data_IF_620111064249
#
_entry.id   IF_620111064249
#
_cell.length_a   1.000
_cell.length_b   1.000
_cell.length_c   1.000
_cell.angle_alpha   90.00
_cell.angle_beta   90.00
_cell.angle_gamma   90.00
#
_symmetry.space_group_name_H-M   'P 1'
#
loop_
_entity.id
_entity.type
_entity.pdbx_description
1 polymer ?
#
# COMPACT_ATOMS: atom_id res chain seq x y z
N UNK A 1 48.08 -29.79 -41.73
CA UNK A 1 47.43 -29.22 -41.06
C UNK A 1 46.95 -28.79 -39.63
N UNK A 2 47.94 -28.61 -38.82
CA UNK A 2 48.03 -28.80 -37.39
C UNK A 2 46.90 -27.51 -36.66
N UNK A 3 45.76 -28.47 -35.76
CA UNK A 3 45.02 -27.56 -34.76
C UNK A 3 45.81 -26.92 -33.53
N UNK A 4 45.65 -25.37 -33.78
CA UNK A 4 46.46 -24.79 -32.64
C UNK A 4 45.05 -24.80 -31.44
N UNK A 5 45.03 -24.91 -30.44
CA UNK A 5 44.57 -25.00 -29.62
C UNK A 5 44.47 -23.93 -28.57
N UNK A 6 43.15 -23.06 -28.37
CA UNK A 6 43.12 -21.38 -27.76
C UNK A 6 43.70 -22.07 -26.13
N UNK A 7 44.49 -21.39 -25.46
CA UNK A 7 44.45 -21.37 -24.11
C UNK A 7 43.67 -20.77 -23.16
N UNK A 8 42.90 -21.05 -22.21
CA UNK A 8 42.09 -20.90 -21.40
C UNK A 8 42.70 -19.82 -20.07
N UNK A 9 41.79 -18.77 -20.44
CA UNK A 9 42.24 -17.90 -19.54
C UNK A 9 41.81 -18.20 -17.89
N UNK A 10 42.17 -18.32 -16.92
CA UNK A 10 41.47 -18.68 -15.48
C UNK A 10 40.97 -17.04 -15.53
N UNK A 11 39.94 -16.72 -15.47
CA UNK A 11 39.46 -15.52 -14.16
C UNK A 11 39.33 -15.90 -13.26
N UNK A 12 40.48 -15.15 -12.29
CA UNK A 12 40.14 -15.51 -10.66
C UNK A 12 38.93 -14.78 -10.25
N UNK A 13 37.88 -15.38 -9.55
CA UNK A 13 37.12 -14.07 -9.28
C UNK A 13 37.32 -13.97 -7.85
N UNK A 14 37.16 -12.54 -7.44
CA UNK A 14 37.67 -12.34 -6.27
C UNK A 14 37.06 -12.24 -4.73
N UNK A 15 37.21 -13.27 -4.04
CA UNK A 15 37.00 -13.59 -2.38
C UNK A 15 35.92 -12.01 -2.68
N UNK A 16 34.48 -12.29 -2.11
CA UNK A 16 33.45 -11.77 -1.21
C UNK A 16 34.15 -11.64 0.26
N UNK A 17 34.69 -10.38 0.00
CA UNK A 17 35.60 -10.02 1.74
C UNK A 17 33.81 -9.67 2.59
N UNK A 18 33.81 -10.76 3.72
CA UNK A 18 32.20 -10.84 4.57
C UNK A 18 32.57 -9.31 5.52
N UNK A 19 31.79 -8.54 5.34
CA UNK A 19 31.56 -7.67 6.93
C UNK A 19 31.65 -8.01 7.70
N UNK A 20 32.27 -7.42 9.26
CA UNK A 20 31.80 -7.94 10.44
C UNK A 20 30.21 -7.72 10.75
N UNK A 21 30.07 -8.73 11.33
CA UNK A 21 28.67 -8.35 12.25
C UNK A 21 28.96 -7.96 13.33
N UNK A 22 28.00 -6.24 12.88
CA UNK A 22 27.99 -6.06 14.81
C UNK A 22 26.89 -6.34 15.08
N UNK A 23 26.95 -7.32 16.30
CA UNK A 23 25.81 -7.65 17.07
C UNK A 23 25.19 -6.63 17.49
N UNK A 24 23.95 -6.54 17.12
CA UNK A 24 22.34 -5.81 17.72
C UNK A 24 22.44 -6.56 18.78
N UNK A 25 22.68 -6.02 20.12
CA UNK A 25 21.73 -6.71 21.40
C UNK A 25 20.14 -6.07 21.44
N UNK A 26 19.44 -7.63 21.72
CA UNK A 26 18.14 -7.34 22.36
C UNK A 26 17.85 -6.32 23.44
N UNK A 27 16.60 -5.65 23.05
CA UNK A 27 16.10 -4.95 24.61
C UNK A 27 15.43 -5.97 25.05
N UNK A 28 15.63 -6.50 26.59
CA UNK A 28 15.13 -6.85 27.91
C UNK A 28 13.73 -6.76 27.70
N UNK A 29 12.80 -7.59 28.24
CA UNK A 29 11.49 -7.56 28.73
C UNK A 29 11.68 -7.59 30.04
N UNK A 30 11.00 -6.28 30.76
CA UNK A 30 10.89 -6.60 32.18
C UNK A 30 9.55 -7.45 33.10
N UNK A 31 10.58 -8.80 33.72
CA UNK A 31 9.70 -9.50 34.32
C UNK A 31 9.16 -9.07 35.76
N UNK A 32 8.01 -8.72 36.61
CA UNK A 32 7.75 -8.71 37.72
C UNK A 32 6.20 -9.93 37.39
N UNK A 33 6.16 -11.07 38.13
CA UNK A 33 6.57 -11.58 39.58
C UNK A 33 5.36 -11.37 40.43
N UNK A 34 5.03 -13.07 40.14
CA UNK A 34 3.74 -13.94 40.60
C UNK A 34 3.78 -13.77 42.11
N UNK A 35 2.68 -13.91 42.98
CA UNK A 35 2.42 -13.93 43.87
C UNK A 35 0.89 -14.80 44.15
N UNK A 36 1.12 -16.31 44.15
CA UNK A 36 0.10 -17.00 44.15
C UNK A 36 -0.39 -17.51 45.69
N UNK A 37 -1.95 -17.45 45.38
CA UNK A 37 -2.18 -18.28 46.70
C UNK A 37 -3.47 -18.73 46.01
N UNK A 38 -3.35 -20.59 45.63
CA UNK A 38 -4.03 -21.61 46.20
C UNK A 38 -5.36 -21.53 46.10
N UNK A 39 -5.53 -22.83 45.46
CA UNK A 39 -6.63 -23.70 45.16
C UNK A 39 -6.90 -23.77 46.51
N UNK A 40 -8.90 -23.30 46.79
CA UNK A 40 -9.64 -24.53 47.85
C UNK A 40 -10.88 -24.41 47.63
N UNK A 41 -11.47 -25.27 47.59
CA UNK A 41 -13.23 -24.92 47.93
C UNK A 41 -14.30 -24.91 46.64
N UNK A 42 -14.98 -26.13 46.14
CA UNK A 42 -15.88 -25.77 45.59
C UNK A 42 -16.84 -25.82 47.26
N UNK A 43 -17.44 -24.79 47.54
CA UNK A 43 -18.84 -24.86 48.11
C UNK A 43 -19.93 -23.41 48.21
N UNK A 44 -21.18 -23.65 48.52
CA UNK A 44 -22.04 -22.94 49.21
C UNK A 44 -22.37 -21.51 47.74
N UNK A 45 -23.04 -21.76 46.92
CA UNK A 45 -24.17 -21.05 47.14
C UNK A 45 -25.02 -20.87 47.73
N UNK A 46 -25.52 -19.74 48.19
CA UNK A 46 -26.68 -18.93 49.28
C UNK A 46 -25.93 -17.59 49.70
N UNK A 47 -26.94 -17.25 49.15
CA UNK A 47 -28.04 -15.79 49.49
C UNK A 47 -26.84 -14.70 49.83
N UNK A 48 -27.11 -13.76 49.17
CA UNK A 48 -27.54 -12.30 49.13
C UNK A 48 -27.98 -11.65 48.27
N UNK A 49 -29.29 -11.33 48.99
CA UNK A 49 -30.59 -10.16 48.42
C UNK A 49 -29.68 -9.14 48.19
N UNK A 50 -29.16 -7.97 47.27
CA UNK A 50 -29.15 -6.96 47.15
C UNK A 50 -30.43 -6.12 46.86
N UNK A 51 -30.54 -5.68 47.88
CA UNK A 51 -32.09 -4.26 47.62
C UNK A 51 -31.89 -3.51 46.31
N UNK A 52 -32.38 -3.62 45.24
CA UNK A 52 -32.20 -2.09 44.08
C UNK A 52 -33.25 -1.11 44.84
N UNK A 53 -32.72 -0.09 45.85
CA UNK A 53 -33.39 0.80 45.94
C UNK A 53 -32.65 2.35 46.63
N UNK A 54 -31.91 2.41 45.11
CA UNK A 54 -31.04 3.53 44.74
C UNK A 54 -30.78 4.09 43.25
N UNK A 55 -31.75 3.57 42.41
CA UNK A 55 -31.01 4.55 40.90
C UNK A 55 -33.05 4.53 40.33
N UNK A 56 -33.21 5.62 39.85
CA UNK A 56 -34.12 6.51 39.50
C UNK A 56 -33.83 6.63 38.27
N UNK A 57 -34.46 5.17 37.34
CA UNK A 57 -34.71 5.32 35.74
C UNK A 57 -36.21 4.92 35.73
N UNK A 58 -37.07 5.90 34.45
CA UNK A 58 -37.78 6.22 34.00
C UNK A 58 -38.43 4.46 34.02
N UNK A 59 -39.53 4.41 34.42
CA UNK A 59 -40.39 2.71 33.61
C UNK A 59 -40.61 3.15 32.46
N UNK A 60 -39.91 2.12 31.65
CA UNK A 60 -40.42 1.90 30.10
C UNK A 60 -40.73 0.75 30.19
N UNK A 61 -41.91 -0.02 30.20
CA UNK A 61 -42.75 -1.28 30.52
C UNK A 61 -42.17 -1.95 29.17
N UNK A 62 -41.52 -3.25 29.15
CA UNK A 62 -41.57 -4.04 28.28
C UNK A 62 -40.53 -5.78 28.83
N UNK A 63 -41.09 -6.32 29.97
CA UNK A 63 -41.09 -7.64 29.92
C UNK A 63 -39.66 -8.19 29.11
N UNK A 64 -38.22 -7.93 29.89
CA UNK A 64 -37.25 -8.93 29.83
C UNK A 64 -37.56 -10.22 30.29
N UNK A 65 -38.25 -10.96 29.56
CA UNK A 65 -38.14 -12.94 29.54
C UNK A 65 -36.82 -13.19 29.59
N UNK A 66 -35.82 -13.36 30.58
CA UNK A 66 -34.72 -14.72 30.78
C UNK A 66 -34.84 -15.60 30.07
N UNK A 67 -34.49 -15.63 28.60
CA UNK A 67 -33.73 -16.61 27.78
C UNK A 67 -32.22 -17.09 28.42
N UNK A 68 -32.48 -18.44 29.29
CA UNK A 68 -31.71 -19.41 29.91
C UNK A 68 -31.10 -19.68 28.23
N UNK A 69 -30.07 -19.36 28.03
CA UNK A 69 -28.92 -19.79 26.45
C UNK A 69 -29.34 -21.40 26.45
N UNK A 70 -29.33 -22.11 26.89
CA UNK A 70 -29.51 -23.36 26.41
C UNK A 70 -29.21 -23.39 24.72
N UNK A 71 -28.02 -23.89 24.42
CA UNK A 71 -27.64 -24.42 23.74
C UNK A 71 -28.53 -24.95 22.54
N UNK A 72 -29.77 -24.36 21.46
CA UNK A 72 -30.26 -25.06 20.32
C UNK A 72 -28.78 -25.10 19.67
N UNK A 73 -29.39 -26.43 19.79
CA UNK A 73 -29.02 -26.93 18.26
C UNK A 73 -29.63 -26.55 16.56
N UNK A 74 -29.17 -26.64 16.10
CA UNK A 74 -29.37 -25.92 14.44
C UNK A 74 -30.51 -26.58 14.12
N UNK A 75 -32.33 -26.10 14.34
CA UNK A 75 -33.13 -26.16 13.79
C UNK A 75 -32.86 -25.21 12.50
N UNK A 76 -32.97 -26.03 11.68
CA UNK A 76 -33.00 -25.54 10.15
C UNK A 76 -33.92 -24.93 9.66
N UNK A 77 -33.99 -23.07 9.81
CA UNK A 77 -35.66 -22.58 9.37
C UNK A 77 -36.14 -22.92 8.04
N UNK A 78 -37.02 -23.15 7.90
CA UNK A 78 -37.76 -24.02 7.05
C UNK A 78 -39.04 -22.95 6.70
N UNK A 79 -39.19 -21.76 6.07
CA UNK A 79 -39.77 -21.12 5.18
C UNK A 79 -39.15 -20.03 4.22
N UNK A 80 -38.63 -20.09 3.38
CA UNK A 80 -39.50 -19.53 1.78
C UNK A 80 -40.26 -20.23 1.26
N UNK A 81 -41.03 -19.87 0.73
CA UNK A 81 -42.23 -20.34 -0.20
C UNK A 81 -41.30 -20.01 -1.36
N UNK A 82 -41.26 -21.03 -2.37
CA UNK A 82 -40.28 -20.99 -3.64
C UNK A 82 -38.75 -21.43 -3.29
N UNK A 83 -38.19 -22.26 -2.77
CA UNK A 83 -36.83 -22.13 -2.16
C UNK A 83 -36.93 -24.26 -3.08
N UNK A 84 -36.02 -24.09 -4.34
CA UNK A 84 -35.95 -25.10 -4.69
C UNK A 84 -35.35 -26.35 -4.18
N UNK A 85 -35.54 -27.32 -3.86
CA UNK A 85 -34.46 -28.24 -3.26
C UNK A 85 -33.06 -28.28 -3.53
N UNK A 86 -32.70 -27.62 -3.46
CA UNK A 86 -31.01 -27.39 -3.62
C UNK A 86 -30.59 -28.76 -3.56
N UNK A 87 -29.78 -29.06 -4.25
CA UNK A 87 -29.52 -30.72 -4.46
C UNK A 87 -28.13 -30.33 -3.46
N UNK A 88 -27.32 -31.72 -3.15
CA UNK A 88 -26.39 -31.94 -2.41
C UNK A 88 -25.32 -31.07 -2.89
N UNK A 89 -25.03 -31.27 -4.11
CA UNK A 89 -23.76 -30.44 -4.54
C UNK A 89 -23.81 -28.95 -4.83
N UNK A 90 -24.94 -28.89 -4.93
CA UNK A 90 -25.16 -27.05 -5.09
C UNK A 90 -24.57 -26.64 -3.68
N UNK A 91 -25.54 -27.16 -2.65
CA UNK A 91 -25.19 -26.91 -1.16
C UNK A 91 -24.03 -27.24 -0.67
N UNK A 92 -23.16 -28.25 -0.81
CA UNK A 92 -21.68 -28.46 -0.88
C UNK A 92 -20.84 -26.95 -1.64
N UNK A 93 -20.92 -26.99 -2.78
CA UNK A 93 -20.85 -25.61 -3.79
C UNK A 93 -21.10 -24.16 -2.97
N UNK A 94 -22.07 -24.05 -2.89
CA UNK A 94 -22.20 -22.95 -1.87
C UNK A 94 -21.43 -22.85 -0.60
N UNK A 95 -21.09 -24.07 0.10
CA UNK A 95 -20.76 -23.85 1.36
C UNK A 95 -19.07 -23.64 1.19
N UNK A 96 -18.56 -24.15 -0.26
CA UNK A 96 -17.23 -23.96 -0.59
C UNK A 96 -17.14 -22.60 -1.04
N UNK A 97 -18.17 -21.83 -1.80
CA UNK A 97 -17.61 -20.44 -1.90
C UNK A 97 -17.98 -19.25 -0.96
N UNK A 98 -18.62 -19.85 -0.18
CA UNK A 98 -18.89 -19.04 1.13
C UNK A 98 -17.33 -19.14 2.30
N UNK A 99 -16.96 -20.57 2.22
CA UNK A 99 -15.62 -20.53 2.83
C UNK A 99 -14.64 -19.42 2.28
N UNK A 100 -14.46 -20.13 0.61
CA UNK A 100 -13.60 -19.10 0.22
C UNK A 100 -13.70 -17.65 0.41
N UNK A 101 -14.83 -17.21 -0.07
CA UNK A 101 -15.03 -15.42 0.35
C UNK A 101 -14.43 -15.35 1.82
N UNK A 102 -15.09 -16.28 2.47
CA UNK A 102 -14.67 -15.54 3.91
C UNK A 102 -12.79 -15.84 4.35
N UNK A 103 -12.35 -16.30 3.74
CA UNK A 103 -11.03 -16.56 3.82
C UNK A 103 -10.17 -15.23 2.99
N UNK A 104 -10.91 -15.39 1.89
CA UNK A 104 -10.83 -13.01 0.97
C UNK A 104 -10.69 -12.73 1.77
N UNK A 105 -11.56 -12.52 2.30
CA UNK A 105 -11.94 -11.17 2.97
C UNK A 105 -11.28 -11.57 4.55
N UNK A 106 -11.01 -12.34 5.22
CA UNK A 106 -9.82 -12.02 5.93
C UNK A 106 -8.45 -12.01 5.98
N UNK A 107 -7.86 -12.67 4.50
CA UNK A 107 -6.76 -11.48 3.58
C UNK A 107 -6.79 -10.60 3.33
N UNK A 108 -7.70 -10.04 2.79
CA UNK A 108 -7.67 -8.56 2.71
C UNK A 108 -7.98 -7.66 3.73
N UNK A 109 -8.52 -7.68 5.01
CA UNK A 109 -8.30 -6.92 6.18
C UNK A 109 -7.06 -7.06 6.78
N UNK A 110 -6.16 -8.73 6.50
CA UNK A 110 -5.17 -9.08 7.27
C UNK A 110 -3.94 -7.74 6.48
N UNK A 111 -4.20 -7.71 5.08
CA UNK A 111 -3.23 -6.86 4.36
C UNK A 111 -3.68 -5.30 4.38
N UNK A 112 -4.93 -4.81 4.68
CA UNK A 112 -5.14 -3.69 5.17
C UNK A 112 -4.30 -3.10 6.07
N UNK A 113 -4.59 -4.37 6.90
CA UNK A 113 -4.53 -3.56 8.76
C UNK A 113 -2.82 -3.71 8.71
N UNK A 114 -1.93 -4.37 8.10
CA UNK A 114 -0.34 -3.62 7.99
C UNK A 114 0.23 -2.89 6.70
N UNK A 115 -1.04 -2.44 6.22
CA UNK A 115 -0.87 -1.19 5.42
C UNK A 115 -1.09 0.02 6.08
N UNK A 116 -2.29 -0.24 7.00
CA UNK A 116 -2.50 1.11 8.27
C UNK A 116 -1.41 1.35 9.13
N UNK A 117 -1.11 -0.36 9.23
CA UNK A 117 -0.09 -0.03 10.43
C UNK A 117 1.48 0.73 10.02
N UNK A 118 1.59 0.79 8.95
CA UNK A 118 2.48 1.05 7.88
C UNK A 118 2.06 3.12 7.36
N UNK A 119 0.82 3.21 7.16
CA UNK A 119 0.59 4.64 7.53
C UNK A 119 0.50 5.64 7.96
N UNK A 120 -0.13 4.57 9.48
CA UNK A 120 0.21 5.42 10.72
C UNK A 120 1.05 5.95 11.33
N UNK A 121 2.26 5.05 10.81
CA UNK A 121 3.81 5.53 11.27
C UNK A 121 4.33 6.40 10.33
N UNK A 122 4.03 7.31 9.41
CA UNK A 122 3.93 8.36 8.70
C UNK A 122 4.14 9.58 9.40
N UNK A 123 5.35 10.42 9.40
CA UNK A 123 5.55 10.82 11.04
C UNK A 123 5.01 12.55 10.63
N UNK A 124 4.43 12.87 10.17
CA UNK A 124 3.71 13.94 9.26
C UNK A 124 2.43 14.30 9.14
N UNK A 125 2.08 13.01 9.40
CA UNK A 125 0.64 13.24 8.53
C UNK A 125 -0.44 11.85 9.08
N UNK A 126 0.11 11.55 9.24
CA UNK A 126 -0.55 9.94 10.09
C UNK A 126 -1.06 9.21 8.68
N UNK A 127 -2.45 8.48 9.25
CA UNK A 127 -3.58 7.33 8.24
C UNK A 127 -4.75 8.69 7.88
N UNK A 128 -4.60 9.12 6.36
CA UNK A 128 -5.71 9.87 6.10
C UNK A 128 -6.89 8.96 5.58
N UNK A 129 -6.66 7.56 5.18
CA UNK A 129 -7.62 6.79 4.89
C UNK A 129 -8.95 6.53 5.53
N UNK A 130 -8.96 6.74 6.93
CA UNK A 130 -10.20 6.95 7.31
C UNK A 130 -11.17 7.80 7.09
N UNK A 131 -10.77 9.01 6.31
CA UNK A 131 -11.06 10.41 5.86
C UNK A 131 -11.84 10.00 4.61
N UNK A 132 -11.44 9.51 3.58
CA UNK A 132 -11.35 9.18 2.62
C UNK A 132 -13.12 7.54 2.74
N UNK A 133 -12.60 6.95 3.52
CA UNK A 133 -13.84 5.79 3.69
C UNK A 133 -15.06 6.32 4.44
N UNK A 134 -14.75 7.58 5.63
CA UNK A 134 -15.85 7.91 6.10
C UNK A 134 -16.92 8.41 4.96
N UNK A 135 -16.45 8.69 3.08
CA UNK A 135 -17.23 9.39 2.17
C UNK A 135 -18.09 8.22 1.79
N UNK A 136 -19.51 8.40 1.48
CA UNK A 136 -20.05 7.98 0.43
C UNK A 136 -19.66 8.00 -0.64
N UNK A 137 -19.73 6.70 -1.36
CA UNK A 137 -19.16 6.25 -2.98
C UNK A 137 -19.33 7.38 -3.52
N UNK A 138 -18.87 7.93 -4.23
CA UNK A 138 -19.15 8.59 -5.48
C UNK A 138 -19.62 8.06 -7.19
N UNK A 139 -19.45 6.12 -6.61
CA UNK A 139 -19.81 5.47 -7.97
C UNK A 139 -21.66 6.19 -8.56
N UNK A 140 -22.37 6.44 -7.65
CA UNK A 140 -23.48 6.64 -7.70
C UNK A 140 -23.69 8.05 -9.31
N UNK A 141 -23.15 9.13 -8.57
CA UNK A 141 -22.87 10.04 -9.07
C UNK A 141 -22.27 10.46 -10.45
N UNK A 142 -21.26 9.60 -10.55
CA UNK A 142 -20.26 8.78 -11.84
C UNK A 142 -21.11 8.46 -13.22
N UNK A 143 -21.77 7.51 -12.15
CA UNK A 143 -22.84 6.76 -13.17
C UNK A 143 -23.85 7.51 -13.55
N UNK A 144 -24.03 8.56 -13.03
CA UNK A 144 -25.48 9.91 -13.72
C UNK A 144 -24.81 10.36 -14.87
N UNK A 145 -23.53 10.93 -14.41
CA UNK A 145 -22.52 11.72 -15.23
C UNK A 145 -22.02 11.13 -16.11
N UNK A 146 -21.94 9.79 -16.33
CA UNK A 146 -21.50 9.28 -17.76
C UNK A 146 -22.79 8.66 -19.14
N UNK A 147 -23.80 9.46 -18.02
CA UNK A 147 -25.38 9.38 -19.10
C UNK A 147 -25.18 10.51 -19.88
N UNK A 148 -24.20 11.83 -19.61
CA UNK A 148 -24.48 13.12 -19.90
C UNK A 148 -23.02 13.72 -20.47
N UNK A 149 -21.70 13.03 -20.12
CA UNK A 149 -20.71 14.24 -20.81
C UNK A 149 -20.27 13.24 -21.72
N UNK A 150 -19.18 14.10 -22.41
CA UNK A 150 -18.96 14.18 -23.56
C UNK A 150 -17.15 13.61 -22.82
N UNK A 151 -16.53 12.71 -23.85
CA UNK A 151 -15.03 12.03 -23.38
C UNK A 151 -14.15 13.53 -23.40
N UNK A 152 -13.52 13.75 -22.21
CA UNK A 152 -12.33 14.52 -21.95
C UNK A 152 -11.11 13.84 -22.12
N UNK A 153 -10.08 14.01 -23.21
CA UNK A 153 -9.01 13.42 -23.15
C UNK A 153 -8.05 13.45 -22.75
N UNK A 154 -8.49 12.74 -21.72
CA UNK A 154 -7.09 13.18 -20.63
C UNK A 154 -5.63 12.71 -21.31
N UNK A 155 -4.98 13.64 -21.60
CA UNK A 155 -3.65 13.52 -22.13
C UNK A 155 -3.35 13.28 -20.75
N UNK A 156 -2.66 12.15 -20.29
CA UNK A 156 -1.61 11.73 -19.36
C UNK A 156 -0.57 12.12 -20.37
N UNK A 157 0.20 13.12 -19.45
CA UNK A 157 1.86 13.77 -19.79
C UNK A 157 2.32 12.54 -18.80
N UNK A 158 2.94 11.52 -19.31
CA UNK A 158 4.11 11.01 -18.81
C UNK A 158 4.80 11.14 -18.12
N UNK A 159 4.50 11.33 -16.61
CA UNK A 159 5.74 11.36 -16.00
C UNK A 159 7.33 11.28 -16.22
N UNK A 160 8.39 11.68 -17.07
CA UNK A 160 8.79 11.43 -17.80
C UNK A 160 10.16 10.64 -16.57
N UNK A 161 11.09 10.02 -16.01
CA UNK A 161 11.05 8.76 -15.54
C UNK A 161 12.72 9.97 -15.24
N UNK A 162 13.42 9.92 -13.97
CA UNK A 162 14.20 9.91 -13.51
C UNK A 162 15.78 9.01 -14.75
N UNK A 163 16.23 10.23 -15.54
CA UNK A 163 17.20 9.71 -16.20
C UNK A 163 17.77 8.88 -16.01
N UNK A 164 18.50 7.50 -16.83
CA UNK A 164 19.81 6.97 -16.11
C UNK A 164 21.46 7.11 -15.89
N UNK A 165 21.58 6.72 -15.14
CA UNK A 165 23.34 7.55 -14.82
C UNK A 165 23.84 7.38 -15.53
N UNK A 166 24.28 6.41 -16.63
CA UNK A 166 24.61 6.74 -18.02
C UNK A 166 24.56 7.40 -19.22
N UNK A 167 23.19 7.87 -19.02
CA UNK A 167 22.84 9.23 -19.89
C UNK A 167 23.40 10.06 -19.34
N UNK A 168 23.07 10.49 -17.77
CA UNK A 168 23.51 11.48 -16.89
C UNK A 168 24.51 12.06 -17.26
N UNK A 169 25.66 10.72 -17.53
CA UNK A 169 27.52 10.91 -17.72
C UNK A 169 27.67 11.40 -19.01
N UNK A 170 27.03 10.43 -19.89
CA UNK A 170 26.82 10.72 -21.51
C UNK A 170 26.89 12.50 -21.54
N UNK A 171 25.60 12.71 -21.07
CA UNK A 171 25.66 14.17 -21.02
C UNK A 171 26.49 15.44 -20.44
N UNK A 172 26.94 14.95 -19.63
CA UNK A 172 28.17 16.23 -18.97
C UNK A 172 29.09 15.90 -19.79
N UNK A 173 29.60 15.10 -20.09
CA UNK A 173 30.60 14.87 -21.03
C UNK A 173 30.49 15.48 -22.52
N UNK A 174 29.50 15.31 -22.94
CA UNK A 174 29.43 16.17 -24.12
C UNK A 174 29.22 17.90 -23.68
N UNK A 175 28.70 18.19 -22.42
CA UNK A 175 29.04 19.71 -22.02
C UNK A 175 30.18 20.27 -21.86
N UNK A 176 30.77 19.38 -20.43
CA UNK A 176 32.28 19.83 -20.77
C UNK A 176 33.00 19.47 -22.25
N UNK A 177 32.92 19.26 -22.62
CA UNK A 177 33.76 19.16 -24.50
C UNK A 177 33.29 20.45 -24.89
N UNK A 178 31.78 20.85 -24.87
CA UNK A 178 31.16 22.14 -25.76
C UNK A 178 31.54 23.30 -24.78
N UNK A 179 31.89 23.21 -23.50
CA UNK A 179 32.49 24.47 -23.32
C UNK A 179 34.13 24.44 -23.09
N UNK A 180 35.30 23.36 -23.18
CA UNK A 180 36.05 23.54 -23.75
C UNK A 180 36.51 24.27 -24.91
N UNK A 181 35.30 23.81 -25.55
CA UNK A 181 35.24 24.44 -27.22
C UNK A 181 35.00 25.73 -27.14
N UNK A 182 33.98 26.36 -26.67
CA UNK A 182 33.79 28.20 -26.08
C UNK A 182 34.96 28.82 -25.59
N UNK A 183 35.81 27.86 -24.63
CA UNK A 183 36.68 28.52 -24.04
C UNK A 183 38.19 28.79 -25.12
N UNK A 184 38.06 27.66 -26.58
CA UNK A 184 39.14 27.98 -26.88
C UNK A 184 39.00 29.17 -28.29
N UNK A 185 37.47 29.86 -28.31
CA UNK A 185 37.38 30.36 -29.22
C UNK A 185 37.69 32.22 -28.61
N UNK A 186 38.31 32.74 -29.55
CA UNK A 186 38.64 33.88 -29.04
C UNK A 186 37.89 34.59 -29.02
N UNK A 187 36.98 35.12 -29.98
CA UNK A 187 35.94 36.08 -29.90
C UNK A 187 34.59 35.87 -28.71
N UNK A 188 34.52 34.58 -28.01
CA UNK A 188 33.94 34.44 -27.00
C UNK A 188 34.73 34.45 -25.52
N UNK A 189 36.10 34.16 -25.76
CA UNK A 189 36.82 34.98 -24.48
C UNK A 189 36.71 37.02 -24.31
N UNK A 190 36.66 37.35 -25.49
CA UNK A 190 36.65 39.08 -25.60
C UNK A 190 35.15 39.38 -25.24
N UNK A 191 34.57 38.55 -25.81
CA UNK A 191 32.67 39.14 -25.70
C UNK A 191 31.89 38.25 -25.87
N UNK A 192 31.41 37.33 -24.10
CA UNK A 192 30.65 35.85 -24.17
C UNK A 192 29.66 36.63 -24.52
N UNK A 193 28.62 37.50 -24.19
CA UNK A 193 27.39 38.40 -24.06
C UNK A 193 27.26 38.21 -25.77
N UNK A 194 27.96 39.22 -26.32
CA UNK A 194 27.47 39.69 -27.92
C UNK A 194 27.85 37.94 -29.11
N UNK A 195 28.97 37.28 -28.93
CA UNK A 195 28.85 36.31 -29.51
C UNK A 195 27.64 35.14 -28.88
N UNK A 196 27.11 35.05 -27.61
CA UNK A 196 25.75 34.31 -27.48
C UNK A 196 24.73 35.30 -28.01
N UNK A 197 24.31 36.21 -28.44
CA UNK A 197 23.56 37.23 -29.20
C UNK A 197 23.47 36.65 -30.53
N UNK A 198 24.88 36.87 -31.29
CA UNK A 198 25.01 36.53 -32.71
C UNK A 198 24.01 35.00 -32.89
N UNK A 199 24.67 34.42 -32.08
CA UNK A 199 24.68 33.00 -32.18
C UNK A 199 23.37 32.60 -32.30
N UNK A 200 22.26 33.31 -31.24
CA UNK A 200 20.65 32.86 -31.09
C UNK A 200 20.14 33.55 -32.39
N UNK A 201 20.74 35.18 -33.12
CA UNK A 201 19.66 35.84 -33.36
C UNK A 201 20.01 34.79 -35.12
N UNK A 202 21.72 34.12 -35.35
CA UNK A 202 21.49 33.40 -36.59
C UNK A 202 20.70 32.12 -36.55
N UNK A 203 20.62 31.39 -35.31
CA UNK A 203 19.55 30.54 -34.94
C UNK A 203 18.04 30.82 -34.96
N UNK A 204 17.71 32.40 -34.85
CA UNK A 204 16.01 32.58 -35.59
C UNK A 204 16.19 32.95 -36.80
N UNK A 205 16.80 33.44 -37.42
CA UNK A 205 17.05 33.46 -38.94
C UNK A 205 17.01 31.79 -39.48
N UNK A 206 17.69 31.43 -39.26
CA UNK A 206 18.03 29.93 -39.77
C UNK A 206 16.39 29.08 -39.66
N UNK A 207 15.53 29.25 -38.23
CA UNK A 207 14.58 28.55 -38.60
C UNK A 207 13.26 29.33 -39.23
N UNK A 208 13.32 30.72 -39.12
CA UNK A 208 12.96 31.46 -40.22
C UNK A 208 12.65 31.25 -41.40
N UNK A 209 13.96 31.04 -41.82
CA UNK A 209 14.14 30.55 -43.18
C UNK A 209 13.41 29.09 -43.92
N UNK A 210 13.33 27.97 -42.73
CA UNK A 210 13.41 26.91 -43.00
C UNK A 210 11.73 26.76 -43.53
N UNK A 211 10.95 27.56 -42.63
CA UNK A 211 9.63 27.73 -42.58
C UNK A 211 8.92 28.22 -43.92
N UNK A 212 9.53 28.86 -44.83
CA UNK A 212 8.91 29.30 -45.82
C UNK A 212 9.54 28.33 -47.05
#
# INVERSE_FOLDING_TARGET
MGKIAKPKSNVEVPLKKKLPKHGRKSPEKPRERENGILSKGISSFSKQSFSESSLGVQKNSSRDESRDVKSTTYKSSTKSHGVNKIKKKDRLNMKKKLLLKKIDIVRELKKELQVREKRKNTALIGDTNPLHDALPSLEPLLKMKHATCIKAEEHSKNKKGVETARKRKKQTMKDVEIFKRALRDKTFKANPFETISNHIQSIVHLKTNVKK
#
